data_IF_202168029518
#
_entry.id   IF_202168029518
#
_cell.length_a   1.000
_cell.length_b   1.000
_cell.length_c   1.000
_cell.angle_alpha   90.00
_cell.angle_beta   90.00
_cell.angle_gamma   90.00
#
_symmetry.space_group_name_H-M   'P 1'
#
loop_
_entity.id
_entity.type
_entity.pdbx_description
1 polymer ?
#
# COMPACT_ATOMS: atom_id res chain seq x y z
N UNK A 1 -15.30 -0.64 5.04
CA UNK A 1 -14.98 -0.47 3.64
C UNK A 1 -14.76 1.12 3.14
N UNK A 2 -14.63 1.78 4.08
CA UNK A 2 -14.68 3.33 3.30
C UNK A 2 -13.67 3.84 3.03
N UNK A 3 -12.06 3.59 3.66
CA UNK A 3 -10.62 4.25 3.55
C UNK A 3 -10.30 3.26 2.04
N UNK A 4 -10.68 2.17 2.47
CA UNK A 4 -10.24 1.31 1.13
C UNK A 4 -10.05 1.99 -0.39
N UNK A 5 -11.18 2.36 -0.76
CA UNK A 5 -11.85 2.90 -1.49
C UNK A 5 -11.43 4.17 -2.04
N UNK A 6 -11.20 5.22 -0.84
CA UNK A 6 -10.62 6.59 -0.73
C UNK A 6 -9.34 6.18 -1.65
N UNK A 7 -8.56 5.46 -1.09
CA UNK A 7 -7.10 5.07 -1.25
C UNK A 7 -6.80 4.57 -2.70
N UNK A 8 -7.81 3.81 -3.18
CA UNK A 8 -8.01 3.00 -4.86
C UNK A 8 -8.09 4.60 -5.38
N UNK A 9 -9.17 5.20 -5.37
CA UNK A 9 -9.20 6.09 -6.40
C UNK A 9 -7.94 7.77 -6.00
N UNK A 10 -6.89 7.60 -4.85
CA UNK A 10 -6.35 8.54 -4.96
C UNK A 10 -5.28 7.97 -5.96
N UNK A 11 -4.84 6.45 -5.88
CA UNK A 11 -3.81 5.54 -6.51
C UNK A 11 -3.92 5.81 -7.43
N UNK A 12 -5.36 5.65 -8.50
CA UNK A 12 -5.49 5.83 -9.61
C UNK A 12 -5.54 6.77 -10.48
N UNK A 13 -5.28 7.94 -9.97
CA UNK A 13 -5.37 9.21 -10.14
C UNK A 13 -3.82 9.88 -9.94
N UNK A 14 -2.90 9.70 -9.22
CA UNK A 14 -1.65 10.15 -8.98
C UNK A 14 -0.43 9.12 -9.61
N UNK A 15 0.19 10.04 -10.13
CA UNK A 15 1.30 9.64 -11.57
C UNK A 15 3.04 8.87 -10.38
N UNK A 16 2.36 9.20 -8.76
CA UNK A 16 3.44 8.59 -7.91
C UNK A 16 3.30 6.83 -8.15
N UNK A 17 1.93 6.41 -8.49
CA UNK A 17 1.45 5.18 -8.34
C UNK A 17 1.65 4.64 -9.56
N UNK A 18 2.29 5.39 -10.89
CA UNK A 18 2.54 4.74 -12.19
C UNK A 18 3.02 3.18 -12.49
N UNK A 19 4.36 3.06 -12.07
CA UNK A 19 5.21 2.58 -11.96
C UNK A 19 4.71 1.05 -11.22
N UNK A 20 3.99 1.13 -10.47
CA UNK A 20 3.36 -0.11 -9.54
C UNK A 20 2.15 -0.82 -10.11
N UNK A 21 1.08 0.52 -10.81
CA UNK A 21 0.02 -0.36 -12.03
C UNK A 21 1.26 -0.87 -13.27
N UNK A 22 1.60 -0.21 -13.94
CA UNK A 22 2.44 -1.06 -15.03
C UNK A 22 2.72 -2.50 -14.57
N UNK A 23 3.71 -2.54 -13.49
CA UNK A 23 3.94 -3.64 -12.52
C UNK A 23 2.86 -5.11 -11.94
N UNK A 24 1.22 -4.63 -12.29
CA UNK A 24 0.68 -5.59 -12.10
C UNK A 24 0.28 -4.98 -10.57
N UNK A 25 0.58 -4.16 -9.98
CA UNK A 25 0.24 -4.41 -8.59
C UNK A 25 -0.45 -3.05 -7.89
N UNK A 26 -1.03 -3.48 -6.39
CA UNK A 26 -1.88 -3.05 -6.23
C UNK A 26 -1.63 -1.50 -5.67
N UNK A 27 0.07 -0.99 -5.13
CA UNK A 27 0.57 0.12 -4.57
C UNK A 27 -0.18 0.18 -3.28
N UNK A 28 -0.28 -0.62 -2.54
CA UNK A 28 -0.71 -0.33 -1.00
C UNK A 28 0.11 -0.23 0.02
N UNK A 29 -0.20 1.08 0.84
CA UNK A 29 0.82 1.73 1.80
C UNK A 29 1.37 0.61 3.14
N UNK A 30 1.94 -0.42 2.69
CA UNK A 30 2.53 -1.48 3.76
C UNK A 30 4.34 -1.29 4.05
N UNK A 31 4.57 -1.97 5.35
CA UNK A 31 5.63 -2.28 5.95
C UNK A 31 6.06 -3.48 5.44
N UNK A 32 7.02 -3.64 4.66
CA UNK A 32 7.22 -5.01 4.60
C UNK A 32 9.02 -5.69 5.33
N UNK A 33 8.67 -6.11 6.05
CA UNK A 33 9.79 -6.79 6.86
C UNK A 33 10.82 -7.72 6.34
N UNK A 34 11.96 -8.03 6.50
CA UNK A 34 12.68 -8.50 5.62
C UNK A 34 12.09 -9.62 4.67
N UNK A 35 12.49 -8.92 3.36
CA UNK A 35 11.84 -9.35 2.29
C UNK A 35 10.63 -10.04 1.77
N UNK A 36 9.62 -9.65 2.78
CA UNK A 36 7.99 -10.13 2.92
C UNK A 36 7.90 -11.18 3.80
N UNK A 37 8.64 -11.61 4.75
CA UNK A 37 8.75 -12.12 6.18
C UNK A 37 7.10 -11.79 6.64
N UNK A 38 7.23 -10.46 6.53
CA UNK A 38 5.98 -9.73 6.86
C UNK A 38 5.54 -8.46 7.04
N UNK A 39 4.39 -8.62 6.23
CA UNK A 39 3.87 -7.31 5.85
C UNK A 39 2.42 -6.62 6.83
N UNK A 40 2.99 -5.52 7.55
CA UNK A 40 2.51 -4.53 8.36
C UNK A 40 1.59 -3.72 7.69
N UNK A 41 0.20 -3.62 7.64
CA UNK A 41 -0.66 -2.21 7.08
C UNK A 41 -1.13 -1.33 8.08
N UNK A 42 -0.89 -1.53 9.07
CA UNK A 42 -0.94 -0.62 10.43
C UNK A 42 0.20 -0.81 11.46
N UNK A 43 0.48 0.86 11.24
CA UNK A 43 1.73 1.32 11.80
C UNK A 43 1.85 1.26 13.05
N UNK A 44 0.44 1.13 13.81
CA UNK A 44 0.53 0.80 15.38
C UNK A 44 0.75 -0.40 15.85
N UNK A 45 1.08 -1.58 15.20
CA UNK A 45 1.60 -2.64 15.19
C UNK A 45 2.98 -2.72 15.20
N UNK A 46 3.80 -1.35 14.80
CA UNK A 46 5.19 -1.35 14.78
C UNK A 46 5.09 -0.76 16.49
N UNK A 47 4.11 -0.66 17.22
CA UNK A 47 4.47 -0.23 18.67
C UNK A 47 5.22 -1.19 19.74
N UNK A 48 6.46 -1.75 20.20
CA UNK A 48 6.55 -2.41 20.56
C UNK A 48 6.63 -1.83 22.40
#
# INVERSE_FOLDING_TARGET
MLYLKKFLKIRDNRPEFDEIKKAGGVGLPCIVINDGEQVIFDYKKLIV
#
